data_IF_382891321031
#
_entry.id   IF_382891321031
#
_cell.length_a   1.000
_cell.length_b   1.000
_cell.length_c   1.000
_cell.angle_alpha   90.00
_cell.angle_beta   90.00
_cell.angle_gamma   90.00
#
_symmetry.space_group_name_H-M   'P 1'
#
loop_
_entity.id
_entity.type
_entity.pdbx_description
1 polymer ?
#
# COMPACT_ATOMS: atom_id res chain seq x y z
N UNK A 1 -33.18 15.52 -15.82
CA UNK A 1 -32.73 13.92 -15.43
C UNK A 1 -33.13 14.12 -14.33
N UNK A 2 -33.24 12.92 -13.36
CA UNK A 2 -34.12 12.60 -12.39
C UNK A 2 -33.19 12.50 -11.51
N UNK A 3 -33.74 13.04 -9.93
CA UNK A 3 -32.33 12.96 -8.67
C UNK A 3 -31.79 11.84 -8.75
N UNK A 4 -33.46 10.33 -8.68
CA UNK A 4 -33.13 9.29 -8.68
C UNK A 4 -31.92 8.15 -9.19
N UNK A 5 -32.21 8.85 -10.90
CA UNK A 5 -30.83 9.06 -11.95
C UNK A 5 -29.70 8.94 -11.48
N UNK A 6 -29.81 10.18 -10.57
CA UNK A 6 -28.25 10.75 -9.80
C UNK A 6 -27.70 10.17 -8.97
N UNK A 7 -28.99 9.71 -7.93
CA UNK A 7 -28.24 8.87 -6.57
C UNK A 7 -27.51 7.30 -7.05
N UNK A 8 -28.37 6.61 -8.10
CA UNK A 8 -27.89 5.27 -8.75
C UNK A 8 -26.87 5.11 -9.05
N UNK A 9 -26.19 6.42 -10.32
CA UNK A 9 -24.67 5.98 -10.71
C UNK A 9 -23.92 6.72 -9.91
N UNK A 10 -24.19 7.72 -8.91
CA UNK A 10 -23.14 8.14 -7.59
C UNK A 10 -23.24 6.81 -6.35
N UNK A 11 -24.18 6.17 -6.57
CA UNK A 11 -23.82 4.86 -5.75
C UNK A 11 -22.78 3.51 -6.31
N UNK A 12 -23.23 3.52 -7.53
CA UNK A 12 -22.64 2.36 -8.34
C UNK A 12 -20.93 3.23 -8.48
N UNK A 13 -20.72 4.24 -8.43
CA UNK A 13 -19.24 4.88 -8.71
C UNK A 13 -18.68 5.16 -7.46
N UNK A 14 -19.37 5.10 -6.17
CA UNK A 14 -18.84 4.69 -4.87
C UNK A 14 -18.38 3.44 -4.27
N UNK A 15 -19.03 1.97 -4.69
CA UNK A 15 -18.62 1.03 -4.50
C UNK A 15 -17.16 0.94 -5.29
N UNK A 16 -17.36 1.14 -6.42
CA UNK A 16 -15.78 1.21 -7.21
C UNK A 16 -14.67 1.74 -6.52
N UNK A 17 -15.20 2.79 -6.49
CA UNK A 17 -14.17 4.05 -5.28
C UNK A 17 -13.56 3.16 -4.35
N UNK A 18 -14.51 2.86 -2.97
CA UNK A 18 -13.66 1.65 -2.08
C UNK A 18 -13.25 0.85 -2.19
N UNK A 19 -13.38 -0.05 -3.22
CA UNK A 19 -12.38 -1.30 -3.84
C UNK A 19 -11.63 -0.94 -4.42
N UNK A 20 -11.08 0.52 -4.99
CA UNK A 20 -9.96 0.96 -5.63
C UNK A 20 -8.99 1.53 -4.69
N UNK A 21 -9.84 2.07 -3.62
CA UNK A 21 -8.87 2.26 -2.27
C UNK A 21 -8.43 1.55 -1.42
N UNK A 22 -9.38 0.60 -1.48
CA UNK A 22 -8.62 -1.07 -0.35
C UNK A 22 -7.86 -1.60 -1.34
N UNK A 23 -7.90 -2.38 -2.65
CA UNK A 23 -6.70 -2.22 -3.73
C UNK A 23 -5.42 -1.95 -3.48
N UNK A 24 -5.31 -0.51 -3.27
CA UNK A 24 -4.78 0.44 -2.99
C UNK A 24 -3.57 0.73 -2.17
N UNK A 25 -4.26 0.71 -1.08
CA UNK A 25 -3.87 0.33 0.61
C UNK A 25 -3.29 -1.24 0.44
N UNK A 26 -3.95 -2.16 -0.11
CA UNK A 26 -3.36 -3.33 0.21
C UNK A 26 -1.97 -3.45 -0.68
N UNK A 27 -2.24 -2.64 -1.80
CA UNK A 27 -0.60 -2.43 -3.09
C UNK A 27 0.36 -1.89 -2.07
N UNK A 28 -0.06 -0.87 -1.55
CA UNK A 28 1.13 -0.20 -0.74
C UNK A 28 1.30 -1.05 0.44
N UNK A 29 0.51 -1.45 0.99
CA UNK A 29 1.06 -2.42 2.38
C UNK A 29 1.96 -3.93 2.41
N UNK A 30 1.74 -4.21 1.20
CA UNK A 30 2.75 -5.08 0.54
C UNK A 30 4.30 -4.92 -0.61
N UNK A 31 4.08 -3.05 -0.72
CA UNK A 31 4.89 -2.44 -1.35
C UNK A 31 6.29 -2.51 0.00
N UNK A 32 7.42 -2.91 -0.69
CA UNK A 32 8.54 -3.17 0.59
C UNK A 32 9.45 -1.64 0.27
N UNK A 33 8.61 -1.13 0.49
CA UNK A 33 9.17 0.26 0.40
C UNK A 33 10.12 0.59 1.82
N UNK A 34 10.49 -0.32 2.98
CA UNK A 34 11.44 -0.87 3.57
C UNK A 34 12.77 -1.69 3.96
N UNK A 35 12.13 -2.96 2.91
CA UNK A 35 13.04 -4.05 3.31
C UNK A 35 14.18 -4.03 2.83
N UNK A 36 14.88 -3.16 2.02
CA UNK A 36 16.17 -2.27 1.61
C UNK A 36 16.90 -1.84 2.70
N UNK A 37 16.32 -1.14 3.51
CA UNK A 37 16.77 -0.55 5.11
C UNK A 37 17.15 -0.94 6.18
N UNK A 38 16.12 -2.28 5.98
CA UNK A 38 16.34 -3.63 7.07
C UNK A 38 17.53 -4.35 6.73
N UNK A 39 17.67 -4.44 5.56
CA UNK A 39 18.62 -5.61 5.19
C UNK A 39 20.25 -4.78 5.20
N UNK A 40 20.13 -3.59 4.79
CA UNK A 40 21.57 -2.34 5.10
C UNK A 40 21.86 -2.39 6.62
N UNK A 41 21.03 -2.14 7.23
CA UNK A 41 21.24 -2.12 9.21
C UNK A 41 21.36 -3.54 9.45
N UNK A 42 21.02 -4.55 9.26
CA UNK A 42 20.90 -5.78 9.61
C UNK A 42 22.27 -6.16 9.45
N UNK A 43 23.19 -5.66 8.46
CA UNK A 43 24.27 -5.80 7.81
C UNK A 43 25.66 -5.27 8.72
N UNK A 44 25.12 -4.34 9.66
CA UNK A 44 25.99 -3.84 10.70
C UNK A 44 26.62 -4.79 11.36
N UNK A 45 25.98 -5.71 12.21
CA UNK A 45 26.48 -6.79 13.34
C UNK A 45 27.55 -7.75 12.56
N UNK A 46 27.38 -7.85 11.17
CA UNK A 46 27.94 -8.94 10.69
C UNK A 46 29.73 -8.62 10.11
N UNK A 47 29.50 -7.07 9.86
CA UNK A 47 31.08 -6.34 9.26
C UNK A 47 32.14 -6.27 10.44
N UNK A 48 31.63 -6.42 12.00
CA UNK A 48 32.67 -6.41 13.01
C UNK A 48 33.14 -7.26 13.17
N UNK A 49 32.68 -8.47 13.09
CA UNK A 49 33.30 -10.04 13.15
C UNK A 49 34.91 -10.39 12.65
N UNK A 50 35.16 -9.31 11.61
CA UNK A 50 36.65 -9.61 11.09
C UNK A 50 38.01 -8.29 11.40
N UNK A 51 37.53 -8.26 12.55
CA UNK A 51 39.05 -7.81 13.36
C UNK A 51 39.01 -8.05 14.94
N UNK A 52 40.11 -8.91 14.73
CA UNK A 52 40.99 -9.40 15.36
C UNK A 52 42.20 -8.64 15.72
#
# INVERSE_FOLDING_TARGET
MDLQAIYDWARSLWIIWLMLVFAGVVWWAYRPKNRKRFEEDASIPFKDDNGG
#
